data_IF_214314849586
#
_entry.id   IF_214314849586
#
_cell.length_a   1.000
_cell.length_b   1.000
_cell.length_c   1.000
_cell.angle_alpha   90.00
_cell.angle_beta   90.00
_cell.angle_gamma   90.00
#
_symmetry.space_group_name_H-M   'P 1'
#
loop_
_entity.id
_entity.type
_entity.pdbx_description
1 polymer ?
#
# COMPACT_ATOMS: atom_id res chain seq x y z
N UNK A 1 -20.53 -14.46 -0.57
CA UNK A 1 -19.14 -13.97 -0.32
C UNK A 1 -18.94 -12.93 -1.21
N UNK A 2 -18.67 -11.36 -0.37
CA UNK A 2 -18.69 -9.97 -1.17
C UNK A 2 -17.27 -10.19 -1.68
N UNK A 3 -17.38 -9.87 -2.88
CA UNK A 3 -15.61 -9.79 -3.45
C UNK A 3 -15.04 -8.98 -2.92
N UNK A 4 -13.76 -9.05 -2.79
CA UNK A 4 -12.76 -7.99 -2.40
C UNK A 4 -12.43 -7.11 -3.64
N UNK A 5 -11.99 -5.63 -3.33
CA UNK A 5 -11.35 -4.95 -4.51
C UNK A 5 -9.88 -5.68 -4.85
N UNK A 6 -9.59 -5.14 -6.00
CA UNK A 6 -8.18 -5.11 -6.11
C UNK A 6 -7.64 -3.58 -5.68
N UNK A 7 -6.20 -4.25 -6.08
CA UNK A 7 -5.36 -2.73 -5.87
C UNK A 7 -5.36 -1.66 -6.46
N UNK A 8 -5.79 -1.86 -7.55
CA UNK A 8 -6.36 -0.50 -8.87
C UNK A 8 -7.58 -0.37 -8.35
N UNK A 9 -8.03 -0.37 -7.31
CA UNK A 9 -9.42 -0.40 -6.87
C UNK A 9 -9.24 1.07 -6.03
N UNK A 10 -8.12 0.94 -5.25
CA UNK A 10 -7.81 1.66 -4.64
C UNK A 10 -7.05 3.26 -4.91
N UNK A 11 -6.71 2.89 -6.11
CA UNK A 11 -5.81 4.06 -6.81
C UNK A 11 -6.65 4.32 -7.80
N UNK A 12 -8.24 3.95 -7.82
CA UNK A 12 -9.10 4.81 -8.67
C UNK A 12 -10.05 5.44 -8.17
N UNK A 13 -9.42 7.17 -8.01
CA UNK A 13 -10.76 7.73 -6.95
C UNK A 13 -12.32 7.91 -7.46
N UNK A 14 -12.89 8.16 -6.44
CA UNK A 14 -14.72 8.10 -6.37
C UNK A 14 -14.58 9.58 -7.17
N UNK A 15 -16.05 9.58 -7.90
CA UNK A 15 -16.31 11.01 -8.40
C UNK A 15 -16.42 12.22 -6.91
N UNK A 16 -16.26 13.28 -6.86
CA UNK A 16 -16.73 14.20 -5.81
C UNK A 16 -17.84 13.87 -5.39
N UNK A 17 -19.09 14.76 -6.14
CA UNK A 17 -20.50 14.20 -5.75
C UNK A 17 -20.33 12.82 -5.37
N UNK A 18 -20.07 11.52 -5.72
CA UNK A 18 -19.81 10.28 -4.83
C UNK A 18 -19.61 10.12 -3.17
N UNK A 19 -18.64 10.49 -3.06
CA UNK A 19 -17.49 10.84 -1.18
C UNK A 19 -18.48 11.55 -0.71
N UNK A 20 -18.89 12.98 -1.54
CA UNK A 20 -20.04 13.73 -0.53
C UNK A 20 -21.09 13.38 0.23
N UNK A 21 -21.58 12.24 -1.26
CA UNK A 21 -22.83 11.82 -0.27
C UNK A 21 -22.70 10.78 0.80
N UNK A 22 -21.45 10.03 0.62
CA UNK A 22 -21.07 9.03 1.62
C UNK A 22 -20.70 9.75 3.05
N UNK A 23 -20.38 11.59 2.62
CA UNK A 23 -19.69 12.16 3.77
C UNK A 23 -21.08 12.61 4.73
N UNK A 24 -22.16 12.86 3.54
CA UNK A 24 -23.62 13.26 4.52
C UNK A 24 -24.31 12.55 4.88
N UNK A 25 -24.22 10.89 4.48
CA UNK A 25 -24.88 10.15 5.60
C UNK A 25 -24.48 9.84 6.58
N UNK A 26 -23.12 9.67 6.38
CA UNK A 26 -21.84 9.38 8.28
C UNK A 26 -22.52 10.32 8.45
N UNK A 27 -22.29 11.84 8.46
CA UNK A 27 -22.55 12.76 9.69
C UNK A 27 -24.15 12.90 9.44
N UNK A 28 -25.39 12.60 8.68
CA UNK A 28 -26.46 12.32 9.44
C UNK A 28 -26.58 11.61 10.62
N UNK A 29 -25.86 10.34 9.88
CA UNK A 29 -26.11 9.34 11.19
C UNK A 29 -25.45 9.15 12.43
N UNK A 30 -24.30 10.44 11.97
CA UNK A 30 -23.21 10.79 13.62
C UNK A 30 -22.74 9.69 14.10
N UNK A 31 -22.94 9.43 15.85
CA UNK A 31 -22.26 8.42 17.05
C UNK A 31 -22.96 7.24 16.44
N UNK A 32 -24.44 7.16 15.70
CA UNK A 32 -25.49 5.77 15.50
C UNK A 32 -25.00 5.45 14.10
N UNK A 33 -24.11 5.92 13.32
CA UNK A 33 -23.52 5.40 12.32
C UNK A 33 -23.34 3.76 12.01
N UNK A 34 -23.97 3.12 11.19
CA UNK A 34 -23.77 1.94 11.29
C UNK A 34 -22.72 1.55 10.68
N UNK A 35 -21.95 0.31 10.88
CA UNK A 35 -20.69 -0.29 10.83
C UNK A 35 -20.76 -0.18 9.10
N UNK A 36 -21.77 -0.87 8.12
CA UNK A 36 -21.76 -0.34 6.88
C UNK A 36 -21.10 1.05 6.34
N UNK A 37 -22.30 2.05 6.93
CA UNK A 37 -22.13 3.45 6.49
C UNK A 37 -20.66 4.02 6.78
N UNK A 38 -20.40 3.79 8.11
CA UNK A 38 -18.90 4.02 8.31
C UNK A 38 -17.60 3.44 7.07
N UNK A 39 -18.31 1.93 7.16
CA UNK A 39 -16.88 1.25 5.93
C UNK A 39 -17.12 1.60 4.99
N UNK A 40 -18.20 2.05 4.29
CA UNK A 40 -18.43 2.78 2.61
C UNK A 40 -17.79 4.18 2.59
N UNK A 41 -17.84 4.92 3.78
CA UNK A 41 -17.24 5.91 4.10
C UNK A 41 -15.78 6.29 3.83
N UNK A 42 -15.50 5.32 5.03
CA UNK A 42 -13.72 4.82 4.83
C UNK A 42 -13.52 4.37 3.47
N UNK A 43 -14.08 4.22 2.76
CA UNK A 43 -13.51 3.23 1.84
C UNK A 43 -13.15 4.27 0.58
N UNK A 44 -14.52 5.53 0.80
CA UNK A 44 -14.32 6.44 -0.34
C UNK A 44 -13.39 7.17 0.34
N UNK A 45 -12.98 7.48 1.38
CA UNK A 45 -11.97 8.58 1.92
C UNK A 45 -10.20 7.81 1.32
N UNK A 46 -10.17 6.12 1.22
CA UNK A 46 -9.15 5.84 1.06
C UNK A 46 -8.96 6.05 -0.15
N UNK A 47 -9.95 5.85 -1.07
CA UNK A 47 -9.19 6.13 -2.98
C UNK A 47 -9.46 7.64 -3.14
N UNK A 48 -9.71 8.49 -1.81
CA UNK A 48 -9.49 10.25 -2.10
C UNK A 48 -7.81 9.84 -2.67
N UNK A 49 -7.62 11.19 -3.33
CA UNK A 49 -6.02 11.98 -3.47
C UNK A 49 -5.50 12.60 -2.22
N UNK A 50 -6.26 12.74 -1.51
CA UNK A 50 -6.06 13.84 -0.46
C UNK A 50 -5.29 12.95 0.58
N UNK A 51 -4.25 12.44 1.47
CA UNK A 51 -3.11 12.16 2.14
C UNK A 51 -4.85 12.20 3.52
N UNK A 52 -4.66 13.19 4.45
CA UNK A 52 -5.67 13.68 5.22
C UNK A 52 -6.89 12.79 5.13
N UNK A 53 -7.46 12.59 3.93
CA UNK A 53 -8.56 11.41 3.76
C UNK A 53 -8.60 10.05 4.04
N UNK A 54 -7.02 9.82 3.54
CA UNK A 54 -6.99 8.20 3.43
C UNK A 54 -6.84 8.11 4.96
N UNK A 55 -5.66 8.91 5.57
CA UNK A 55 -5.63 8.79 7.14
C UNK A 55 -6.91 8.19 8.15
N UNK A 56 -8.10 9.46 7.65
CA UNK A 56 -8.96 9.34 8.45
C UNK A 56 -9.86 8.03 7.81
N UNK A 57 -10.01 7.60 7.00
CA UNK A 57 -10.14 6.43 6.22
C UNK A 57 -9.71 4.83 6.84
N UNK A 58 -8.03 4.99 6.88
CA UNK A 58 -7.51 4.24 8.06
C UNK A 58 -8.00 4.14 9.34
N UNK A 59 -8.08 5.23 9.81
CA UNK A 59 -9.04 5.29 11.68
C UNK A 59 -9.64 4.73 11.74
N UNK A 60 -10.86 4.79 10.48
CA UNK A 60 -12.35 4.33 10.58
C UNK A 60 -12.62 3.18 10.51
N UNK A 61 -11.48 1.83 9.47
CA UNK A 61 -11.31 0.81 9.20
C UNK A 61 -10.80 0.41 10.80
N UNK A 62 -9.93 0.81 10.90
CA UNK A 62 -9.25 0.29 12.38
C UNK A 62 -10.51 0.24 13.74
N UNK A 63 -11.17 1.23 13.57
CA UNK A 63 -12.06 1.62 14.73
C UNK A 63 -13.28 -0.24 14.36
N UNK A 64 -13.87 -0.29 13.23
CA UNK A 64 -14.63 -1.18 12.87
C UNK A 64 -14.03 -2.53 12.82
N UNK A 65 -12.57 -2.57 12.53
CA UNK A 65 -11.49 -3.90 12.89
C UNK A 65 -11.74 -4.38 14.55
N UNK A 66 -11.65 -3.15 15.58
CA UNK A 66 -11.49 -3.78 17.03
C UNK A 66 -13.29 -3.92 16.98
N UNK A 67 -14.26 -3.13 17.04
CA UNK A 67 -15.62 -3.40 17.55
C UNK A 67 -16.28 -4.48 16.78
N UNK A 68 -16.17 -5.17 15.42
CA UNK A 68 -16.80 -6.06 14.37
C UNK A 68 -15.78 -7.11 14.42
N UNK A 69 -15.52 -8.06 15.15
CA UNK A 69 -14.78 -9.64 14.81
C UNK A 69 -15.53 -9.93 13.61
N UNK A 70 -16.85 -9.99 12.95
CA UNK A 70 -17.37 -10.54 12.13
C UNK A 70 -16.82 -10.29 10.93
N UNK A 71 -16.64 -8.72 11.40
CA UNK A 71 -15.74 -8.33 9.50
C UNK A 71 -14.09 -7.77 9.53
N UNK A 72 -13.65 -8.75 10.16
CA UNK A 72 -11.83 -8.26 10.58
C UNK A 72 -11.42 -9.23 9.64
N UNK A 73 -11.99 -10.24 8.77
CA UNK A 73 -11.51 -10.57 7.30
C UNK A 73 -11.05 -9.46 6.48
N UNK A 74 -12.55 -9.12 5.99
CA UNK A 74 -12.67 -7.62 5.04
C UNK A 74 -11.95 -6.50 5.56
N UNK A 75 -12.13 -6.26 6.86
CA UNK A 75 -10.98 -5.09 7.09
C UNK A 75 -9.69 -5.22 7.40
N UNK A 76 -9.11 -6.29 7.28
CA UNK A 76 -7.75 -6.97 7.52
C UNK A 76 -7.38 -6.73 5.60
N UNK A 77 -7.87 -7.17 4.66
CA UNK A 77 -7.51 -7.02 3.76
C UNK A 77 -7.76 -4.97 3.06
N UNK A 78 -8.76 -4.18 3.39
CA UNK A 78 -8.62 -2.73 3.61
C UNK A 78 -8.13 -2.33 3.90
N UNK A 79 -7.77 -2.54 5.48
CA UNK A 79 -6.54 -2.03 5.78
C UNK A 79 -5.19 -2.31 5.24
N UNK A 80 -4.98 -3.19 4.79
CA UNK A 80 -3.28 -3.20 4.07
C UNK A 80 -3.57 -2.56 2.70
N UNK A 81 -4.45 -2.78 1.62
CA UNK A 81 -4.37 -1.37 0.84
C UNK A 81 -4.48 0.18 0.81
N UNK A 82 -5.14 0.10 2.06
CA UNK A 82 -5.24 1.53 2.61
C UNK A 82 -4.07 1.79 2.94
N UNK A 83 -2.74 1.42 3.55
CA UNK A 83 -1.36 1.63 4.17
C UNK A 83 -0.37 1.60 3.29
N UNK A 84 -0.86 0.23 1.70
CA UNK A 84 0.07 0.45 0.71
C UNK A 84 -0.20 1.68 -0.17
N UNK A 85 -1.42 2.36 0.03
CA UNK A 85 -1.30 3.62 -1.00
C UNK A 85 -1.00 4.57 -0.03
N UNK A 86 -0.75 4.78 1.17
CA UNK A 86 -0.45 5.50 2.19
C UNK A 86 1.17 5.70 1.92
N UNK A 87 1.50 4.20 1.59
CA UNK A 87 3.46 4.27 1.63
C UNK A 87 3.54 3.73 2.98
N UNK A 88 3.19 3.19 3.97
CA UNK A 88 2.88 2.24 5.13
C UNK A 88 3.26 1.09 4.62
N UNK A 89 4.31 0.74 4.06
CA UNK A 89 4.80 -0.57 3.15
C UNK A 89 5.02 -1.65 4.29
N UNK A 90 5.17 -1.35 5.38
CA UNK A 90 5.26 -2.52 6.76
C UNK A 90 3.82 -3.07 7.02
N UNK A 91 3.10 -1.69 7.47
CA UNK A 91 2.00 -1.99 8.08
C UNK A 91 1.03 -2.96 7.25
N UNK A 92 1.13 -2.39 5.79
CA UNK A 92 0.49 -3.02 4.61
C UNK A 92 0.46 -4.49 4.41
N UNK A 93 1.79 -5.04 4.35
CA UNK A 93 2.38 -6.61 4.79
C UNK A 93 1.63 -7.14 5.67
N UNK A 94 1.99 -6.32 7.00
CA UNK A 94 1.79 -6.77 8.54
C UNK A 94 0.06 -7.32 8.14
N UNK A 95 -0.68 -6.14 7.85
CA UNK A 95 -2.05 -6.86 7.66
C UNK A 95 -2.62 -7.65 6.58
N UNK A 96 -2.07 -7.93 5.39
CA UNK A 96 -2.28 -8.74 4.37
C UNK A 96 -1.63 -10.54 4.75
N UNK A 97 -0.35 -10.36 5.84
CA UNK A 97 0.00 -11.29 5.93
C UNK A 97 -0.76 -12.46 7.57
N UNK A 98 -1.47 -11.52 7.83
CA UNK A 98 -2.62 -12.01 9.01
C UNK A 98 -3.61 -12.78 8.09
N UNK A 99 -4.11 -11.79 6.97
CA UNK A 99 -5.09 -12.23 6.43
C UNK A 99 -4.75 -13.86 5.48
N UNK A 100 -3.53 -13.83 4.91
CA UNK A 100 -2.95 -15.11 3.95
C UNK A 100 -2.77 -16.17 4.83
N UNK A 101 -2.56 -15.91 6.40
CA UNK A 101 -2.41 -17.16 7.58
C UNK A 101 -3.54 -17.53 7.37
N UNK A 102 -4.68 -16.87 7.45
CA UNK A 102 -6.55 -17.72 7.65
C UNK A 102 -6.68 -17.89 6.45
N UNK A 103 -6.62 -17.32 5.44
CA UNK A 103 -6.98 -17.52 3.82
C UNK A 103 -5.60 -17.95 2.86
N UNK A 104 -4.88 -19.09 3.02
CA UNK A 104 -3.50 -18.99 2.08
C UNK A 104 -4.23 -19.08 0.69
N UNK A 105 -5.31 -19.62 0.39
CA UNK A 105 -5.65 -19.81 -1.09
C UNK A 105 -6.15 -18.27 -1.72
N UNK A 106 -6.02 -16.75 -0.96
CA UNK A 106 -6.74 -15.84 -1.23
C UNK A 106 -5.97 -15.19 -2.37
N UNK A 107 -6.09 -15.18 -3.78
CA UNK A 107 -5.20 -14.38 -4.76
C UNK A 107 -5.67 -13.06 -4.76
N UNK A 108 -6.16 -12.58 -4.17
CA UNK A 108 -5.87 -10.82 -3.72
C UNK A 108 -5.12 -10.51 -2.97
N UNK A 109 -4.99 -11.21 -1.62
CA UNK A 109 -4.13 -11.03 -0.92
C UNK A 109 -2.68 -11.39 -1.47
N UNK A 110 -2.76 -12.47 -2.10
CA UNK A 110 -1.38 -13.01 -2.55
C UNK A 110 -0.86 -11.56 -3.91
N UNK A 111 -1.76 -11.46 -4.76
CA UNK A 111 -1.47 -10.12 -5.59
C UNK A 111 -0.87 -9.03 -4.83
N UNK A 112 -1.59 -8.88 -4.06
CA UNK A 112 -1.37 -7.00 -2.91
C UNK A 112 0.27 -7.68 -2.56
N UNK A 113 0.10 -8.76 -1.34
CA UNK A 113 1.82 -9.19 -1.28
C UNK A 113 2.67 -8.93 -2.34
N UNK A 114 2.25 -9.24 -3.64
CA UNK A 114 3.58 -9.00 -4.33
C UNK A 114 3.67 -7.98 -4.93
N UNK A 115 2.72 -6.80 -4.98
CA UNK A 115 2.85 -5.44 -5.25
C UNK A 115 3.73 -4.57 -3.97
N UNK A 116 3.32 -5.09 -2.76
CA UNK A 116 3.88 -4.02 -1.49
C UNK A 116 5.37 -4.64 -1.81
N UNK A 117 5.85 -6.34 -1.91
CA UNK A 117 7.52 -6.47 -2.01
C UNK A 117 7.91 -5.82 -3.36
N UNK A 118 7.37 -5.84 -4.33
CA UNK A 118 7.84 -4.59 -5.35
C UNK A 118 8.26 -3.53 -4.98
N UNK A 119 7.06 -2.45 -4.39
CA UNK A 119 7.43 -1.34 -4.00
C UNK A 119 9.13 -1.40 -2.23
N UNK A 120 8.52 -1.94 -2.05
CA UNK A 120 9.72 -2.32 -0.95
C UNK A 120 11.21 -2.59 -1.59
N UNK A 121 11.05 -3.61 -2.46
CA UNK A 121 12.35 -3.51 -2.99
C UNK A 121 13.08 -2.35 -4.01
N UNK A 122 12.02 -1.80 -4.35
CA UNK A 122 12.39 -0.45 -5.46
C UNK A 122 12.47 0.81 -4.17
N UNK A 123 11.92 1.02 -3.50
CA UNK A 123 12.62 2.24 -1.78
C UNK A 123 13.88 1.98 -1.27
N UNK A 124 13.71 0.83 -1.42
CA UNK A 124 15.44 -0.12 -0.43
C UNK A 124 16.30 -0.07 -1.68
N UNK A 125 16.58 -0.05 -3.22
CA UNK A 125 17.25 0.33 -4.44
C UNK A 125 17.36 1.92 -4.48
N UNK A 126 16.86 2.34 -4.42
CA UNK A 126 16.81 4.02 -4.21
C UNK A 126 17.51 4.22 -3.40
N UNK A 127 17.58 3.91 -2.16
CA UNK A 127 18.36 4.32 -0.73
C UNK A 127 19.77 3.69 -1.10
N UNK A 128 20.30 2.51 -2.11
CA UNK A 128 21.28 2.24 -2.07
C UNK A 128 21.79 3.01 -3.65
N UNK A 129 21.07 3.46 -4.27
CA UNK A 129 22.03 4.12 -5.85
C UNK A 129 22.33 5.53 -5.38
N UNK A 130 22.06 6.16 -4.00
CA UNK A 130 22.71 7.50 -3.73
C UNK A 130 24.13 7.58 -3.65
N UNK A 131 24.75 6.22 -3.15
CA UNK A 131 25.97 5.95 -2.70
C UNK A 131 27.42 5.61 -3.75
N UNK A 132 26.81 5.60 -4.84
CA UNK A 132 27.88 5.24 -6.42
C UNK A 132 28.32 6.50 -6.72
N UNK A 133 28.73 7.67 -5.99
CA UNK A 133 29.86 8.29 -6.16
C UNK A 133 30.83 8.27 -6.98
N UNK A 134 31.60 6.88 -6.62
CA UNK A 134 32.90 6.59 -7.61
C UNK A 134 32.54 5.86 -8.15
N UNK A 135 32.62 6.30 -9.43
CA UNK A 135 32.63 4.96 -11.24
C UNK A 135 34.24 4.53 -10.49
N UNK A 136 34.72 3.21 -10.18
CA UNK A 136 35.82 2.54 -10.45
C UNK A 136 36.12 2.55 -11.48
N UNK A 137 36.92 3.35 -12.35
CA UNK A 137 37.31 3.29 -13.88
C UNK A 137 38.62 2.85 -13.67
N UNK A 138 39.14 1.51 -13.34
CA UNK A 138 40.04 0.81 -13.82
C UNK A 138 40.02 -0.99 -14.30
N UNK A 139 40.32 -1.47 -14.81
CA UNK A 139 39.65 -2.61 -14.98
C UNK A 139 39.59 -3.43 -16.74
N UNK A 140 40.42 -2.36 -17.81
CA UNK A 140 40.42 -2.56 -19.32
C UNK A 140 41.47 -3.00 -19.39
N UNK A 141 42.20 -4.05 -19.62
CA UNK A 141 42.72 -4.71 -20.78
C UNK A 141 43.93 -4.72 -21.40
N UNK A 142 45.10 -4.99 -20.64
CA UNK A 142 46.23 -5.10 -22.09
C UNK A 142 46.78 -4.06 -22.32
N UNK A 143 48.16 -4.42 -22.52
CA UNK A 143 49.00 -4.21 -23.44
C UNK A 143 49.37 -2.55 -24.11
N UNK A 144 51.00 -2.39 -23.64
CA UNK A 144 51.58 -1.53 -24.19
C UNK A 144 52.26 -0.34 -23.70
N UNK A 145 53.28 -0.56 -23.02
CA UNK A 145 54.69 0.12 -23.38
C UNK A 145 55.68 -0.32 -23.51
N UNK A 146 56.09 -0.68 -24.96
CA UNK A 146 57.48 -1.09 -25.20
C UNK A 146 58.58 -0.78 -24.70
N UNK A 147 59.32 -1.37 -24.17
CA UNK A 147 60.58 -0.78 -23.35
C UNK A 147 61.79 -0.59 -24.22
N UNK A 148 61.71 0.60 -24.75
CA UNK A 148 63.02 1.12 -26.00
C UNK A 148 64.02 1.49 -25.24
N UNK A 149 65.10 1.64 -25.20
CA UNK A 149 66.61 2.35 -24.84
C UNK A 149 67.38 1.79 -23.94
N UNK A 150 68.08 0.57 -23.85
CA UNK A 150 69.48 1.08 -23.39
C UNK A 150 70.27 -0.62 -23.43
N UNK A 151 71.29 -0.81 -24.49
CA UNK A 151 72.60 -0.98 -24.38
C UNK A 151 73.17 -1.11 -25.92
#
# INVERSE_FOLDING_TARGET
>A
MTALPYAVDAETPLRQAELETLRTQYEKEGEMAGIQTKFNYAWGLIKSNARSDQQLGVRLLSEIFRVSPDRRRECLYYLALANYKLGNYGEARRYNDLLLDKEPANHQAADLRRLIDDKVTKEGLMGVAIISGVAIAAGVVGGILFRGKRR
#
